data_IF_977432438667
#
_entry.id   IF_977432438667
#
_cell.length_a   1.000
_cell.length_b   1.000
_cell.length_c   1.000
_cell.angle_alpha   90.00
_cell.angle_beta   90.00
_cell.angle_gamma   90.00
#
_symmetry.space_group_name_H-M   'P 1'
#
loop_
_entity.id
_entity.type
_entity.pdbx_description
1 polymer ?
#
# COMPACT_ATOMS: atom_id res chain seq x y z
N UNK A 1 -16.66 -34.81 -43.29
CA UNK A 1 -16.19 -33.22 -43.26
C UNK A 1 -16.18 -32.62 -41.83
N UNK A 2 -16.18 -33.14 -40.89
CA UNK A 2 -16.03 -31.86 -39.38
C UNK A 2 -15.44 -30.87 -39.41
N UNK A 3 -16.16 -29.75 -39.32
CA UNK A 3 -14.94 -28.47 -39.60
C UNK A 3 -14.68 -28.63 -37.42
N UNK A 4 -13.50 -27.61 -38.29
CA UNK A 4 -12.17 -26.88 -37.33
C UNK A 4 -13.08 -26.88 -35.32
N UNK A 5 -12.66 -27.36 -34.74
CA UNK A 5 -12.82 -27.62 -33.32
C UNK A 5 -13.03 -25.91 -33.00
N UNK A 6 -14.08 -25.41 -33.22
CA UNK A 6 -14.24 -23.73 -32.03
C UNK A 6 -13.99 -24.18 -30.30
N UNK A 7 -13.11 -23.21 -30.76
CA UNK A 7 -12.54 -23.28 -29.03
C UNK A 7 -14.11 -22.99 -28.00
N UNK A 8 -14.33 -24.37 -27.56
CA UNK A 8 -15.74 -24.80 -26.67
C UNK A 8 -15.74 -23.64 -25.46
N UNK A 9 -15.90 -22.70 -25.35
CA UNK A 9 -16.10 -22.59 -23.73
C UNK A 9 -17.00 -23.10 -22.54
N UNK A 10 -16.74 -24.35 -22.61
CA UNK A 10 -17.81 -25.56 -21.77
C UNK A 10 -16.18 -25.72 -21.32
N UNK A 11 -16.66 -26.22 -19.67
CA UNK A 11 -15.64 -26.79 -19.00
C UNK A 11 -15.79 -28.16 -18.91
N UNK A 12 -14.20 -27.89 -18.47
CA UNK A 12 -13.18 -29.57 -19.03
C UNK A 12 -12.06 -29.86 -18.34
N UNK A 13 -11.44 -30.73 -18.47
CA UNK A 13 -10.57 -31.63 -17.85
C UNK A 13 -9.02 -30.32 -17.94
N UNK A 14 -8.99 -29.41 -18.96
CA UNK A 14 -8.24 -28.43 -18.88
C UNK A 14 -8.34 -27.13 -17.62
N UNK A 15 -9.53 -27.17 -17.45
CA UNK A 15 -9.96 -26.40 -16.42
C UNK A 15 -10.21 -26.56 -14.78
N UNK A 16 -10.34 -28.59 -15.00
CA UNK A 16 -9.73 -28.79 -13.47
C UNK A 16 -8.50 -28.90 -13.33
N UNK A 17 -7.27 -29.09 -14.49
CA UNK A 17 -5.92 -29.11 -13.97
C UNK A 17 -5.64 -27.24 -13.66
N UNK A 18 -5.91 -26.84 -13.87
CA UNK A 18 -5.90 -24.85 -13.46
C UNK A 18 -6.61 -24.85 -12.35
N UNK A 19 -7.66 -25.16 -11.86
CA UNK A 19 -8.14 -25.38 -10.55
C UNK A 19 -7.69 -25.93 -9.99
N UNK A 20 -7.29 -27.09 -10.13
CA UNK A 20 -6.20 -27.90 -8.81
C UNK A 20 -4.84 -27.18 -8.80
N UNK A 21 -4.42 -26.39 -9.59
CA UNK A 21 -3.30 -25.59 -9.48
C UNK A 21 -3.58 -24.33 -8.90
N UNK A 22 -4.74 -23.68 -9.35
CA UNK A 22 -4.99 -22.80 -7.89
C UNK A 22 -5.21 -22.90 -6.48
N UNK A 23 -6.35 -23.96 -5.83
CA UNK A 23 -6.39 -24.70 -4.78
C UNK A 23 -5.15 -25.27 -4.22
N UNK A 24 -4.04 -25.40 -4.97
CA UNK A 24 -2.60 -25.88 -4.45
C UNK A 24 -2.19 -24.48 -3.80
N UNK A 25 -2.01 -23.52 -4.91
CA UNK A 25 -0.95 -22.31 -4.72
C UNK A 25 -2.10 -20.84 -3.97
N UNK A 26 -3.27 -20.98 -3.49
CA UNK A 26 -3.78 -20.00 -3.12
C UNK A 26 -4.15 -18.76 -4.24
N UNK A 27 -3.04 -18.07 -4.79
CA UNK A 27 -2.99 -17.26 -5.66
C UNK A 27 -2.35 -17.63 -6.98
N UNK A 28 -2.35 -16.64 -7.90
CA UNK A 28 -1.59 -16.97 -9.09
C UNK A 28 -1.22 -15.84 -10.00
N UNK A 29 -0.70 -15.08 -10.43
CA UNK A 29 0.13 -14.27 -11.66
C UNK A 29 -0.86 -14.81 -12.70
N UNK A 30 -0.99 -13.45 -13.79
CA UNK A 30 -1.09 -13.87 -14.87
C UNK A 30 0.45 -14.18 -15.75
N UNK A 31 1.48 -13.71 -15.33
CA UNK A 31 3.02 -14.16 -15.55
C UNK A 31 3.49 -15.74 -15.32
N UNK A 32 2.49 -16.09 -13.77
CA UNK A 32 2.99 -17.62 -13.32
C UNK A 32 1.50 -18.26 -14.20
N UNK A 33 0.88 -17.96 -14.48
CA UNK A 33 -0.78 -18.66 -15.15
C UNK A 33 0.05 -19.07 -16.80
N UNK A 34 0.60 -17.83 -17.26
CA UNK A 34 0.66 -18.37 -18.88
C UNK A 34 1.59 -19.57 -18.54
N UNK A 35 2.88 -19.87 -18.15
CA UNK A 35 3.60 -21.04 -18.05
C UNK A 35 3.23 -22.43 -17.85
N UNK A 36 1.84 -22.26 -17.13
CA UNK A 36 1.06 -23.49 -16.48
C UNK A 36 0.02 -23.53 -17.36
N UNK A 37 -1.00 -22.85 -17.95
CA UNK A 37 -1.93 -23.21 -19.00
C UNK A 37 -1.15 -23.82 -20.50
N UNK A 38 0.04 -22.98 -21.00
CA UNK A 38 0.66 -23.91 -21.94
C UNK A 38 1.14 -25.07 -21.41
N UNK A 39 1.46 -25.24 -20.50
CA UNK A 39 1.86 -27.05 -20.20
C UNK A 39 0.72 -27.43 -19.97
N UNK A 40 -0.93 -27.28 -19.39
CA UNK A 40 -2.20 -27.90 -19.47
C UNK A 40 -2.54 -27.91 -21.32
N UNK A 41 -2.41 -27.06 -21.85
CA UNK A 41 -3.32 -27.04 -23.10
C UNK A 41 -1.70 -27.89 -23.91
N UNK A 42 -1.00 -28.07 -23.95
CA UNK A 42 -0.18 -28.94 -24.51
C UNK A 42 -0.53 -30.75 -24.24
N UNK A 43 -0.43 -30.54 -23.00
CA UNK A 43 -0.90 -31.38 -22.51
C UNK A 43 -2.40 -32.18 -22.97
N UNK A 44 -3.31 -31.38 -23.38
CA UNK A 44 -4.67 -31.95 -23.36
C UNK A 44 -4.71 -32.05 -25.17
N UNK A 45 -3.71 -31.42 -25.88
CA UNK A 45 -3.48 -31.46 -27.02
C UNK A 45 -1.82 -31.51 -27.74
N UNK A 46 -1.38 -32.72 -27.52
CA UNK A 46 -0.03 -33.22 -27.85
C UNK A 46 0.40 -32.83 -29.21
N UNK A 47 -0.58 -33.19 -29.99
CA UNK A 47 0.03 -32.84 -31.65
C UNK A 47 -0.12 -31.20 -31.89
N UNK A 48 -0.43 -30.22 -31.02
CA UNK A 48 0.33 -29.26 -31.34
C UNK A 48 0.10 -28.47 -29.53
N UNK A 49 1.35 -28.30 -29.57
CA UNK A 49 1.94 -27.36 -28.22
C UNK A 49 1.85 -26.30 -28.13
N UNK A 50 1.52 -25.76 -27.16
CA UNK A 50 1.26 -24.17 -27.00
C UNK A 50 2.50 -23.79 -26.31
N UNK A 51 2.64 -22.87 -26.10
CA UNK A 51 3.87 -22.34 -25.84
C UNK A 51 3.29 -20.88 -24.90
N UNK A 52 3.89 -20.49 -23.93
CA UNK A 52 3.35 -19.26 -22.99
C UNK A 52 3.27 -17.73 -23.59
N UNK A 53 4.09 -17.94 -24.69
CA UNK A 53 3.44 -16.76 -25.73
C UNK A 53 2.56 -16.63 -25.91
N UNK A 54 1.85 -17.91 -26.40
CA UNK A 54 0.74 -18.30 -27.12
C UNK A 54 -0.48 -18.02 -26.10
N UNK A 55 -0.26 -17.97 -24.78
CA UNK A 55 -1.21 -17.85 -23.97
C UNK A 55 -1.79 -16.47 -23.54
N UNK A 56 -2.63 -16.15 -24.13
CA UNK A 56 -3.68 -14.41 -24.10
C UNK A 56 -3.91 -14.54 -22.57
N UNK A 57 -3.91 -13.15 -22.42
CA UNK A 57 -4.79 -12.21 -21.22
C UNK A 57 -6.18 -12.93 -21.19
N UNK A 58 -6.76 -12.80 -22.67
CA UNK A 58 -8.22 -13.46 -23.37
C UNK A 58 -8.36 -14.79 -22.74
N UNK A 59 -7.53 -15.86 -23.33
CA UNK A 59 -7.33 -17.25 -23.19
C UNK A 59 -7.17 -17.22 -21.47
N UNK A 60 -6.91 -16.79 -20.48
CA UNK A 60 -6.67 -16.44 -19.05
C UNK A 60 -8.09 -16.19 -18.16
N UNK A 61 -8.45 -15.20 -18.75
CA UNK A 61 -9.76 -14.41 -18.40
C UNK A 61 -11.31 -15.52 -18.38
N UNK A 62 -11.53 -16.03 -20.11
CA UNK A 62 -12.04 -17.33 -20.53
C UNK A 62 -11.99 -18.93 -19.55
N UNK A 63 -10.85 -18.79 -18.95
CA UNK A 63 -10.38 -19.64 -17.84
C UNK A 63 -11.53 -19.65 -16.53
N UNK A 64 -11.02 -18.37 -16.22
CA UNK A 64 -11.58 -17.60 -14.92
C UNK A 64 -12.90 -18.23 -15.16
N UNK A 65 -13.97 -17.28 -15.99
CA UNK A 65 -14.84 -17.35 -16.55
C UNK A 65 -15.52 -18.40 -16.13
N UNK A 66 -15.10 -19.59 -16.75
CA UNK A 66 -15.54 -20.40 -16.95
C UNK A 66 -15.80 -21.84 -15.65
N UNK A 67 -14.44 -21.29 -15.13
CA UNK A 67 -14.64 -21.64 -14.05
C UNK A 67 -15.31 -21.25 -12.45
N UNK A 68 -15.55 -19.80 -12.56
CA UNK A 68 -16.36 -19.29 -11.85
C UNK A 68 -18.19 -19.87 -11.57
N UNK A 69 -18.30 -19.92 -13.24
CA UNK A 69 -19.37 -20.24 -13.55
C UNK A 69 -19.60 -22.18 -12.88
N UNK A 70 -18.57 -22.41 -13.07
CA UNK A 70 -18.81 -24.44 -12.55
C UNK A 70 -18.86 -23.96 -10.88
N UNK A 71 -18.46 -22.91 -10.43
CA UNK A 71 -17.58 -23.42 -9.08
C UNK A 71 -19.06 -22.08 -8.13
N UNK A 72 -20.15 -21.23 -8.62
CA UNK A 72 -21.13 -20.75 -8.60
C UNK A 72 -21.49 -21.60 -7.69
N UNK A 73 -22.29 -22.99 -7.41
CA UNK A 73 -23.07 -23.88 -6.83
C UNK A 73 -22.20 -24.15 -5.70
N UNK A 74 -20.96 -24.43 -5.14
CA UNK A 74 -20.56 -24.48 -4.06
C UNK A 74 -20.19 -23.16 -3.32
N UNK A 75 -20.66 -21.54 -3.76
CA UNK A 75 -20.33 -20.95 -3.42
C UNK A 75 -18.60 -20.48 -3.40
N UNK A 76 -17.69 -20.56 -4.31
CA UNK A 76 -16.92 -20.53 -4.62
C UNK A 76 -16.62 -19.67 -5.84
N UNK A 77 -15.51 -18.56 -5.67
CA UNK A 77 -15.14 -17.84 -6.96
C UNK A 77 -14.17 -17.12 -6.39
N UNK A 78 -13.09 -16.83 -7.46
CA UNK A 78 -12.07 -16.92 -8.40
C UNK A 78 -11.97 -15.31 -8.37
N UNK A 79 -11.16 -14.60 -7.02
CA UNK A 79 -11.47 -13.10 -7.26
C UNK A 79 -10.69 -12.41 -7.64
N UNK A 80 -10.46 -12.08 -9.11
CA UNK A 80 -9.28 -10.97 -9.76
C UNK A 80 -9.61 -9.85 -9.14
N UNK A 81 -10.40 -8.73 -9.22
CA UNK A 81 -10.56 -7.12 -9.40
C UNK A 81 -10.34 -7.11 -8.04
N UNK A 82 -11.03 -7.76 -7.07
CA UNK A 82 -10.42 -7.32 -5.71
C UNK A 82 -9.08 -7.27 -5.11
N UNK A 83 -8.70 -8.86 -5.30
CA UNK A 83 -6.86 -8.51 -5.10
C UNK A 83 -6.29 -7.50 -5.71
N UNK A 84 -6.61 -6.82 -7.17
CA UNK A 84 -6.05 -6.08 -8.04
C UNK A 84 -6.62 -4.64 -6.77
N UNK A 85 -8.41 -4.41 -6.66
CA UNK A 85 -8.35 -3.34 -5.52
C UNK A 85 -6.96 -3.52 -4.30
N UNK A 86 -6.59 -4.50 -3.48
CA UNK A 86 -5.73 -4.29 -2.09
C UNK A 86 -4.65 -4.02 -2.74
N UNK A 87 -4.09 -4.62 -3.86
CA UNK A 87 -2.53 -4.45 -4.30
C UNK A 87 -2.59 -2.68 -4.77
N UNK A 88 -3.62 -2.01 -5.41
CA UNK A 88 -3.45 -0.55 -5.60
C UNK A 88 -3.25 -0.08 -4.07
N UNK A 89 -4.31 -0.14 -3.41
CA UNK A 89 -4.39 0.62 -1.65
C UNK A 89 -2.85 -0.08 -1.18
N UNK A 90 -2.31 -0.90 -1.38
CA UNK A 90 -0.69 -1.10 -0.89
C UNK A 90 0.16 -0.48 -1.87
N UNK A 91 -0.06 -0.17 -2.91
CA UNK A 91 0.95 1.00 -3.82
C UNK A 91 0.88 2.59 -3.19
N UNK A 92 -0.60 2.17 -2.73
CA UNK A 92 -0.80 3.74 -2.47
C UNK A 92 -0.26 4.21 -1.37
N UNK A 93 -0.41 2.87 -0.35
CA UNK A 93 0.25 3.04 0.75
C UNK A 93 1.90 3.39 0.82
N UNK A 94 2.65 2.41 -0.29
CA UNK A 94 3.88 2.86 -0.10
C UNK A 94 4.74 3.08 -0.91
N UNK A 95 3.91 3.55 -1.96
CA UNK A 95 4.73 4.36 -3.11
C UNK A 95 4.25 5.80 -2.66
N UNK A 96 3.01 5.92 -3.36
CA UNK A 96 2.30 7.23 -3.23
C UNK A 96 2.31 8.13 -1.41
N UNK A 97 2.14 7.34 -0.91
CA UNK A 97 1.99 7.89 0.22
C UNK A 97 3.16 7.38 1.31
N UNK A 98 4.37 7.25 0.53
CA UNK A 98 5.54 7.29 1.43
C UNK A 98 6.36 7.60 0.65
N UNK A 99 6.64 9.13 0.66
CA UNK A 99 8.06 9.87 0.40
C UNK A 99 9.04 10.27 1.28
N UNK A 100 10.10 10.99 0.55
CA UNK A 100 10.70 11.43 1.24
C UNK A 100 10.41 12.22 2.58
N UNK A 101 9.80 12.86 2.15
CA UNK A 101 8.98 14.34 2.94
C UNK A 101 8.41 13.90 4.09
N UNK A 102 7.40 13.01 3.80
CA UNK A 102 6.66 12.13 4.41
C UNK A 102 6.51 10.50 4.25
N UNK A 103 6.97 9.94 5.49
CA UNK A 103 6.54 8.49 5.45
C UNK A 103 5.43 8.26 6.12
N UNK A 104 3.73 7.95 5.48
CA UNK A 104 2.75 8.32 6.08
C UNK A 104 2.43 6.71 5.80
N UNK A 105 2.60 5.99 4.77
CA UNK A 105 2.43 4.46 4.74
C UNK A 105 0.86 4.18 5.25
N UNK A 106 -0.24 4.71 5.15
CA UNK A 106 -1.31 5.01 5.63
C UNK A 106 -2.19 5.66 4.62
N UNK A 107 -3.10 5.50 4.60
CA UNK A 107 -4.50 5.74 3.61
C UNK A 107 -5.70 5.99 4.38
N UNK A 108 -6.39 7.48 3.87
CA UNK A 108 -7.44 7.48 4.29
C UNK A 108 -8.75 6.87 3.61
N UNK A 109 -9.89 6.38 4.35
CA UNK A 109 -11.21 5.64 3.70
C UNK A 109 -11.41 6.55 2.31
N UNK A 110 -10.97 8.07 2.25
CA UNK A 110 -11.76 8.64 0.96
C UNK A 110 -10.78 8.46 0.28
N UNK A 111 -9.29 7.98 0.51
CA UNK A 111 -8.57 7.50 -1.14
C UNK A 111 -8.25 6.48 -1.06
N UNK A 112 -8.38 5.38 0.25
CA UNK A 112 -9.23 4.18 -0.43
C UNK A 112 -10.12 3.83 -1.58
N UNK A 113 -11.28 4.61 -1.48
CA UNK A 113 -12.56 4.43 -2.31
C UNK A 113 -12.68 4.79 -3.61
N UNK A 114 -11.39 5.64 -3.78
CA UNK A 114 -10.46 6.51 -5.09
C UNK A 114 -9.89 5.35 -5.89
N UNK A 115 -9.54 4.38 -5.12
CA UNK A 115 -8.33 3.19 -5.41
C UNK A 115 -9.43 2.23 -6.13
N UNK A 116 -10.77 2.41 -5.82
CA UNK A 116 -11.80 0.95 -6.69
C UNK A 116 -11.76 1.27 -7.75
N UNK A 117 -11.68 2.33 -8.84
CA UNK A 117 -11.46 2.42 -9.83
C UNK A 117 -10.32 2.38 -10.28
N UNK A 118 -9.81 1.46 -11.57
CA UNK A 118 -8.36 1.32 -11.67
C UNK A 118 -7.85 2.56 -13.14
N UNK A 119 -6.30 3.17 -12.52
CA UNK A 119 -6.07 4.17 -13.34
C UNK A 119 -5.97 3.86 -15.17
N UNK A 120 -6.16 4.96 -16.03
CA UNK A 120 -6.49 4.99 -17.53
C UNK A 120 -5.40 4.08 -18.00
N UNK A 121 -4.16 3.97 -17.60
CA UNK A 121 -2.93 3.67 -18.05
C UNK A 121 -3.14 1.97 -17.61
N UNK A 122 -3.84 1.27 -16.74
CA UNK A 122 -4.12 -0.38 -16.28
C UNK A 122 -4.92 -0.42 -17.25
N UNK A 123 -6.37 0.03 -17.73
CA UNK A 123 -7.39 -0.27 -18.41
C UNK A 123 -6.54 0.05 -20.11
N UNK A 124 -5.96 0.62 -20.13
CA UNK A 124 -5.27 0.75 -21.72
C UNK A 124 -4.19 -0.70 -21.92
N UNK A 125 -3.13 -0.86 -20.88
CA UNK A 125 -2.54 -1.98 -21.40
C UNK A 125 -3.36 -3.03 -21.09
N UNK A 126 -4.38 -3.44 -20.34
CA UNK A 126 -5.09 -4.82 -20.68
C UNK A 126 -6.12 -4.89 -22.12
N UNK A 127 -6.27 -3.64 -22.51
CA UNK A 127 -6.78 -2.88 -24.29
C UNK A 127 -5.70 -3.26 -25.65
N UNK A 128 -4.47 -3.70 -25.07
CA UNK A 128 -3.67 -3.53 -26.57
C UNK A 128 -3.33 -5.03 -27.01
N UNK A 129 -4.26 -5.76 -26.50
CA UNK A 129 -4.26 -7.62 -26.67
C UNK A 129 -5.65 -7.00 -27.95
N UNK A 130 -4.82 -7.25 -29.14
CA UNK A 130 -5.73 -7.25 -30.22
C UNK A 130 -6.92 -5.83 -30.90
N UNK A 131 -6.26 -5.66 -32.02
CA UNK A 131 -7.58 -4.86 -32.63
C UNK A 131 -9.01 -5.63 -32.48
N UNK A 132 -10.00 -5.90 -32.03
CA UNK A 132 -10.86 -6.38 -32.19
C UNK A 132 -11.99 -6.00 -30.94
N UNK A 133 -12.80 -4.71 -31.05
CA UNK A 133 -13.78 -4.68 -29.83
C UNK A 133 -14.83 -5.68 -29.03
N UNK A 134 -14.02 -6.14 -28.39
CA UNK A 134 -14.73 -6.98 -26.71
C UNK A 134 -14.39 -6.08 -25.75
N UNK A 135 -15.09 -6.12 -24.37
CA UNK A 135 -15.05 -5.30 -23.05
C UNK A 135 -13.44 -5.79 -23.06
N UNK A 136 -12.64 -4.47 -21.94
CA UNK A 136 -11.71 -4.74 -21.13
C UNK A 136 -12.37 -5.73 -19.88
N UNK A 137 -11.62 -7.01 -19.40
CA UNK A 137 -11.87 -7.39 -18.04
C UNK A 137 -11.40 -6.20 -17.03
N UNK A 138 -12.68 -6.06 -16.27
CA UNK A 138 -12.82 -4.54 -15.60
C UNK A 138 -12.17 -4.63 -14.35
N UNK A 139 -11.01 -4.69 -14.16
CA UNK A 139 -10.62 -5.03 -12.69
C UNK A 139 -11.04 -3.80 -11.90
N UNK A 140 -11.59 -2.70 -11.84
CA UNK A 140 -12.50 -1.70 -11.36
C UNK A 140 -13.27 -2.41 -10.76
N UNK A 141 -13.97 -2.54 -9.19
CA UNK A 141 -14.54 -2.70 -8.72
C UNK A 141 -15.34 -1.77 -8.05
N UNK A 142 -17.11 -2.01 -7.88
CA UNK A 142 -18.08 -0.87 -7.17
C UNK A 142 -17.22 -0.18 -5.58
N UNK A 143 -17.62 1.21 -5.66
CA UNK A 143 -17.27 1.60 -4.16
C UNK A 143 -17.71 0.81 -2.84
N UNK A 144 -18.88 0.56 -2.95
CA UNK A 144 -19.82 -0.22 -1.93
C UNK A 144 -19.06 -1.75 -2.07
N UNK A 145 -18.39 -2.23 -2.86
CA UNK A 145 -17.31 -3.85 -2.57
C UNK A 145 -16.23 -3.34 -2.25
N UNK A 146 -15.66 -1.92 -2.37
CA UNK A 146 -14.39 -1.57 -1.82
C UNK A 146 -14.52 -1.40 -0.62
N UNK A 147 -15.48 -0.49 0.09
CA UNK A 147 -15.88 -0.74 1.67
C UNK A 147 -16.19 -1.93 2.12
N UNK A 148 -16.49 -2.65 1.47
CA UNK A 148 -16.76 -4.37 1.89
C UNK A 148 -15.36 -4.89 2.66
N UNK A 149 -14.71 -4.98 1.16
CA UNK A 149 -13.75 -5.58 1.35
C UNK A 149 -12.37 -4.75 2.32
N UNK A 150 -12.36 -3.41 2.33
CA UNK A 150 -11.83 -2.52 3.47
C UNK A 150 -12.07 -2.82 4.60
N UNK A 151 -13.72 -3.22 5.00
CA UNK A 151 -14.07 -3.63 6.65
C UNK A 151 -13.81 -5.06 6.89
N UNK A 152 -13.84 -5.97 5.78
CA UNK A 152 -13.12 -7.15 6.25
C UNK A 152 -11.98 -7.72 6.29
N UNK A 153 -11.04 -7.09 5.63
CA UNK A 153 -9.51 -6.60 6.07
C UNK A 153 -9.45 -6.11 7.57
N UNK A 154 -10.21 -5.59 7.98
CA UNK A 154 -9.68 -4.87 9.46
C UNK A 154 -10.34 -5.77 10.10
N UNK A 155 -11.70 -6.55 10.09
CA UNK A 155 -12.11 -7.65 11.02
C UNK A 155 -11.36 -8.87 11.09
N UNK A 156 -10.45 -9.30 9.88
CA UNK A 156 -9.71 -10.48 10.17
C UNK A 156 -8.35 -9.91 10.32
N UNK A 157 -8.58 -8.90 10.40
CA UNK A 157 -6.61 -8.55 11.18
C UNK A 157 -5.62 -7.96 9.87
N UNK A 158 -5.75 -7.95 9.05
CA UNK A 158 -5.05 -7.48 8.15
C UNK A 158 -4.32 -5.85 7.87
N UNK A 159 -5.50 -5.71 7.99
CA UNK A 159 -5.72 -4.19 8.34
C UNK A 159 -5.90 -3.60 9.35
N UNK A 160 -5.62 -2.36 9.53
CA UNK A 160 -6.28 -1.38 11.13
C UNK A 160 -7.24 -0.06 10.67
N UNK A 161 -8.45 0.37 11.27
CA UNK A 161 -8.58 1.42 11.04
C UNK A 161 -8.24 1.93 12.15
N UNK A 162 -7.51 3.53 12.00
CA UNK A 162 -7.16 4.44 12.87
C UNK A 162 -8.40 5.58 13.73
N UNK A 163 -8.38 6.07 14.84
CA UNK A 163 -9.41 6.84 15.18
C UNK A 163 -9.42 8.09 14.24
N UNK A 164 -8.37 8.68 13.26
CA UNK A 164 -8.38 9.57 12.72
C UNK A 164 -8.77 9.16 10.96
N UNK A 165 -9.54 8.00 10.98
CA UNK A 165 -9.58 7.29 9.81
C UNK A 165 -9.11 7.04 8.89
N UNK A 166 -7.24 6.41 9.12
CA UNK A 166 -6.49 6.20 8.37
C UNK A 166 -6.34 4.41 8.36
N UNK A 167 -6.86 3.78 7.15
CA UNK A 167 -6.02 2.75 6.82
C UNK A 167 -4.61 2.52 6.91
N UNK A 168 -4.21 1.24 7.52
CA UNK A 168 -2.62 0.47 7.48
C UNK A 168 -2.66 -0.69 7.73
N UNK A 169 -1.57 -1.55 7.38
CA UNK A 169 -1.41 -2.71 7.69
C UNK A 169 -1.12 -2.79 9.57
N UNK A 170 -1.93 -3.85 9.66
CA UNK A 170 -1.50 -4.05 10.83
C UNK A 170 -0.48 -5.02 11.51
N UNK A 171 -0.40 -5.04 12.43
CA UNK A 171 1.26 -5.81 13.40
C UNK A 171 1.27 -7.75 12.32
N UNK A 172 -0.01 -8.00 12.43
CA UNK A 172 0.11 -9.00 11.72
C UNK A 172 0.19 -9.90 10.22
N UNK A 173 0.15 -8.49 9.72
CA UNK A 173 -0.09 -8.40 8.18
C UNK A 173 1.82 -8.18 7.96
N UNK A 174 2.18 -7.00 9.20
CA UNK A 174 3.34 -7.13 8.67
C UNK A 174 4.22 -8.06 8.90
N UNK A 175 4.53 -8.92 10.24
CA UNK A 175 5.30 -9.71 10.04
C UNK A 175 5.01 -11.30 8.72
N UNK A 176 3.50 -11.05 8.45
CA UNK A 176 3.16 -12.26 7.63
C UNK A 176 3.79 -11.75 5.59
N UNK A 177 3.53 -11.13 5.56
CA UNK A 177 3.66 -9.92 4.45
C UNK A 177 5.42 -9.74 4.15
N UNK A 178 6.17 -9.75 5.49
CA UNK A 178 7.49 -9.53 5.35
C UNK A 178 7.94 -9.32 3.89
N UNK A 179 8.31 -10.69 3.40
CA UNK A 179 8.96 -11.00 2.35
C UNK A 179 8.38 -10.43 1.48
N UNK A 180 7.07 -10.45 1.01
CA UNK A 180 6.54 -9.74 -0.14
C UNK A 180 6.65 -8.24 -0.20
N UNK A 181 6.81 -7.98 0.99
CA UNK A 181 6.58 -5.85 0.83
C UNK A 181 8.02 -6.01 0.81
N UNK A 182 9.20 -6.89 1.08
CA UNK A 182 10.82 -5.80 0.73
C UNK A 182 10.90 -6.36 -0.57
N UNK A 183 10.53 -7.45 -1.17
CA UNK A 183 10.52 -7.97 -2.38
C UNK A 183 9.67 -6.76 -3.37
N UNK A 184 8.47 -6.61 -3.38
CA UNK A 184 8.27 -5.93 -4.40
C UNK A 184 8.46 -4.36 -4.06
N UNK A 185 8.53 -3.77 -2.89
CA UNK A 185 9.11 -2.36 -2.52
C UNK A 185 10.26 -1.79 -2.85
N UNK A 186 11.50 -2.88 -2.37
CA UNK A 186 12.67 -2.31 -2.16
C UNK A 186 13.56 -3.40 -3.59
N UNK A 187 12.72 -4.37 -3.85
CA UNK A 187 14.01 -4.89 -5.49
C UNK A 187 13.36 -4.64 -6.63
N UNK A 188 12.15 -5.03 -6.92
CA UNK A 188 12.02 -4.43 -8.00
C UNK A 188 11.81 -3.14 -8.32
N UNK A 189 12.17 -2.04 -6.71
CA UNK A 189 11.79 -1.00 -7.45
C UNK A 189 13.21 -0.37 -7.80
N UNK A 190 14.51 -1.11 -7.62
CA UNK A 190 15.58 -1.26 -7.72
C UNK A 190 15.51 -1.37 -9.32
N UNK A 191 14.69 -2.11 -9.72
CA UNK A 191 15.35 -2.32 -11.63
C UNK A 191 14.71 -1.87 -12.17
N UNK A 192 13.49 -0.54 -12.32
CA UNK A 192 12.84 -0.14 -12.78
C UNK A 192 13.78 1.21 -13.22
N UNK A 193 14.96 1.98 -12.41
CA UNK A 193 15.84 3.08 -12.37
C UNK A 193 16.67 2.75 -13.40
N UNK A 194 17.12 1.40 -14.33
CA UNK A 194 17.96 1.52 -15.22
C UNK A 194 17.79 2.04 -16.45
N UNK A 195 17.17 3.76 -16.32
CA UNK A 195 16.91 4.55 -17.51
C UNK A 195 17.65 5.69 -17.27
N UNK A 196 19.08 5.67 -17.15
CA UNK A 196 19.81 7.01 -17.81
C UNK A 196 19.75 8.12 -16.81
N UNK A 197 19.44 7.93 -15.63
CA UNK A 197 19.39 8.86 -14.94
C UNK A 197 20.52 8.57 -13.45
N UNK A 198 21.43 8.29 -13.68
CA UNK A 198 22.64 8.45 -12.92
C UNK A 198 22.55 9.20 -11.29
N UNK A 199 22.45 9.28 -10.16
CA UNK A 199 22.37 9.29 -8.62
C UNK A 199 21.96 9.42 -7.93
N UNK A 200 20.85 9.01 -7.62
CA UNK A 200 20.18 8.40 -6.04
C UNK A 200 20.09 7.06 -5.78
N UNK A 201 21.16 5.93 -5.52
CA UNK A 201 20.80 4.95 -5.26
C UNK A 201 19.58 4.46 -4.76
N UNK A 202 18.92 3.59 -4.81
CA UNK A 202 17.48 3.22 -5.32
C UNK A 202 16.64 3.59 -4.07
N UNK A 203 16.05 4.52 -3.76
CA UNK A 203 15.46 4.58 -1.93
C UNK A 203 14.76 3.86 -1.76
N UNK A 204 15.45 3.04 -0.25
CA UNK A 204 14.61 2.01 0.03
C UNK A 204 13.61 2.10 0.61
N UNK A 205 11.97 2.23 0.22
CA UNK A 205 10.71 2.38 0.77
C UNK A 205 10.50 1.54 2.38
N UNK A 206 10.64 0.49 2.47
CA UNK A 206 10.44 -0.37 3.54
C UNK A 206 11.83 -0.68 4.36
N UNK A 207 10.89 0.16 5.77
CA UNK A 207 12.99 0.80 6.55
C UNK A 207 12.16 -0.04 7.66
N UNK A 208 13.74 -0.17 8.41
CA UNK A 208 13.72 -1.26 9.86
C UNK A 208 13.51 -0.69 11.00
N UNK A 209 13.31 -0.89 11.94
CA UNK A 209 13.52 -0.54 13.46
C UNK A 209 14.88 -0.63 14.38
N UNK A 210 15.41 0.53 14.43
CA UNK A 210 16.87 0.22 14.55
C UNK A 210 17.00 -0.41 16.26
N UNK A 211 15.81 -0.76 16.56
CA UNK A 211 15.78 -1.29 17.80
C UNK A 211 15.42 -2.65 17.97
N UNK A 212 14.36 -3.04 17.30
CA UNK A 212 13.76 -4.61 17.11
C UNK A 212 14.25 -4.97 15.46
N UNK A 213 14.51 -4.21 14.91
CA UNK A 213 14.84 -5.06 13.34
C UNK A 213 13.27 -5.32 12.58
N UNK A 214 12.32 -4.81 13.39
CA UNK A 214 10.71 -5.22 12.60
C UNK A 214 10.63 -4.02 11.32
N UNK A 215 9.78 -3.93 10.44
CA UNK A 215 9.44 -3.24 9.56
C UNK A 215 8.60 -1.72 10.41
N UNK A 216 8.72 -0.10 9.89
CA UNK A 216 8.49 0.55 10.86
C UNK A 216 7.19 1.19 10.01
N UNK A 217 6.07 0.94 10.25
CA UNK A 217 5.20 1.85 9.87
C UNK A 217 4.35 2.77 10.49
N UNK A 218 4.41 2.90 11.94
CA UNK A 218 4.28 3.40 13.31
C UNK A 218 5.48 3.99 13.53
N UNK A 219 6.12 5.26 13.65
CA UNK A 219 7.15 5.79 14.71
C UNK A 219 7.69 7.45 14.47
N UNK A 220 9.14 7.22 14.56
CA UNK A 220 9.96 8.10 14.38
C UNK A 220 11.17 7.96 13.90
N UNK A 221 11.21 8.94 12.63
CA UNK A 221 12.32 8.88 11.94
C UNK A 221 13.57 10.05 12.24
N UNK A 222 14.99 9.58 11.65
CA UNK A 222 16.09 10.33 11.89
C UNK A 222 15.71 12.34 11.67
N UNK A 223 16.26 12.75 12.19
CA UNK A 223 15.96 14.40 11.79
C UNK A 223 16.56 14.83 10.53
N UNK A 224 18.27 14.02 10.26
CA UNK A 224 18.43 13.77 8.90
C UNK A 224 17.49 13.29 7.83
N UNK A 225 16.88 13.91 6.90
CA UNK A 225 16.03 13.34 6.12
C UNK A 225 16.67 12.26 5.08
N UNK A 226 17.63 12.12 4.71
CA UNK A 226 18.93 11.42 3.86
C UNK A 226 19.06 9.78 4.84
N UNK A 227 19.10 9.98 6.08
CA UNK A 227 19.33 8.52 6.85
C UNK A 227 18.23 7.49 6.83
N UNK A 228 18.04 6.86 6.50
CA UNK A 228 17.32 5.53 6.86
C UNK A 228 16.81 5.14 8.49
N UNK A 229 17.42 5.54 9.18
CA UNK A 229 16.77 5.10 10.67
C UNK A 229 15.80 5.25 10.88
N UNK A 230 15.40 4.18 11.35
CA UNK A 230 13.56 4.79 12.20
C UNK A 230 13.14 3.55 13.55
N UNK A 231 12.68 3.93 14.09
CA UNK A 231 12.25 3.31 15.46
C UNK A 231 11.05 3.55 15.84
N UNK A 232 9.95 2.67 16.12
CA UNK A 232 8.91 2.49 16.80
C UNK A 232 8.76 3.18 17.95
N UNK A 233 7.47 4.07 18.13
CA UNK A 233 7.37 5.23 19.05
C UNK A 233 7.65 4.24 20.86
N UNK A 234 7.38 2.83 20.71
CA UNK A 234 7.84 2.04 21.90
C UNK A 234 9.14 1.75 22.29
N UNK A 235 10.08 1.87 21.26
CA UNK A 235 11.43 1.00 20.69
C UNK A 235 12.33 2.27 21.43
N UNK A 236 11.89 3.45 20.89
CA UNK A 236 12.91 4.66 21.39
C UNK A 236 13.54 4.69 22.74
N UNK A 237 12.86 4.27 23.80
CA UNK A 237 13.30 4.21 25.14
C UNK A 237 14.39 3.38 24.99
N UNK A 238 14.19 1.88 24.37
CA UNK A 238 15.15 0.62 24.39
C UNK A 238 16.69 0.81 23.49
N UNK A 239 16.41 1.65 22.01
CA UNK A 239 17.26 1.89 21.58
C UNK A 239 18.48 3.28 22.65
N UNK A 240 17.73 4.44 23.21
CA UNK A 240 18.53 4.79 23.69
C UNK A 240 19.76 4.20 25.03
N UNK A 241 18.93 3.54 25.65
CA UNK A 241 19.22 2.57 26.91
C UNK A 241 20.15 1.82 25.89
N UNK A 242 20.40 1.53 25.10
CA UNK A 242 21.13 0.61 24.75
C UNK A 242 22.42 1.45 24.13
N UNK A 243 22.32 2.62 23.93
CA UNK A 243 23.05 3.53 23.14
C UNK A 243 23.72 4.42 24.52
N UNK A 244 23.65 3.59 25.93
CA UNK A 244 24.57 4.45 27.08
C UNK A 244 23.54 5.73 27.44
N UNK A 245 21.92 5.62 26.69
CA UNK A 245 21.45 7.70 27.12
C UNK A 245 21.63 8.37 26.45
N UNK A 246 22.60 7.83 25.19
CA UNK A 246 22.32 9.03 23.99
C UNK A 246 21.89 9.06 23.76
N UNK A 247 21.02 10.11 23.22
CA UNK A 247 19.78 10.53 22.73
C UNK A 247 20.04 11.19 20.98
N UNK A 248 21.19 9.89 20.64
CA UNK A 248 21.52 10.22 18.68
C UNK A 248 21.31 9.02 17.91
N UNK A 249 20.86 9.24 16.56
CA UNK A 249 20.74 8.58 15.36
C UNK A 249 21.88 7.32 15.74
N UNK A 250 21.46 6.11 15.59
CA UNK A 250 22.92 4.98 15.96
C UNK A 250 23.59 5.12 14.44
N UNK A 251 22.56 5.21 13.22
CA UNK A 251 23.34 5.29 11.86
C UNK A 251 24.72 6.64 11.76
N UNK A 252 23.68 7.49 11.40
CA UNK A 252 24.10 8.90 11.42
C UNK A 252 25.26 9.52 12.12
N UNK A 253 24.72 9.40 13.76
CA UNK A 253 25.32 10.08 14.66
C UNK A 253 24.72 11.56 15.04
N UNK A 254 23.50 12.10 14.13
CA UNK A 254 22.33 12.72 14.03
C UNK A 254 21.94 13.05 15.52
N UNK A 255 21.78 14.10 16.66
CA UNK A 255 21.09 14.38 17.45
C UNK A 255 19.47 13.90 17.13
N UNK A 256 18.77 13.04 18.24
CA UNK A 256 17.55 12.61 17.92
C UNK A 256 16.57 13.99 18.46
N UNK A 257 16.68 15.45 18.13
CA UNK A 257 15.41 16.32 18.83
C UNK A 257 14.87 16.69 17.52
N UNK A 258 13.71 16.18 18.15
CA UNK A 258 12.13 16.88 16.77
C UNK A 258 12.47 16.12 16.21
N UNK A 259 12.13 14.22 16.05
CA UNK A 259 12.23 13.40 15.35
C UNK A 259 10.73 13.22 14.47
N UNK A 260 11.03 13.70 13.53
CA UNK A 260 9.89 13.40 12.85
C UNK A 260 8.93 12.47 12.62
N UNK A 261 7.31 12.17 13.06
CA UNK A 261 6.49 11.39 12.71
C UNK A 261 6.77 10.08 11.11
N UNK A 262 6.89 9.00 11.90
CA UNK A 262 6.62 7.73 10.41
C UNK A 262 5.12 7.72 11.06
N UNK A 263 4.54 6.73 9.81
CA UNK A 263 2.92 6.79 9.83
C UNK A 263 1.75 8.16 9.51
N UNK A 264 0.67 7.62 9.79
CA UNK A 264 -0.32 8.77 9.67
C UNK A 264 -0.26 10.44 10.33
N UNK A 265 0.98 10.06 11.39
CA UNK A 265 1.13 11.44 12.07
C UNK A 265 1.81 11.79 10.95
N UNK A 266 2.63 11.42 9.89
CA UNK A 266 3.37 12.41 9.07
C UNK A 266 2.53 13.48 7.91
N UNK A 267 1.01 13.01 7.97
CA UNK A 267 0.03 13.51 7.06
C UNK A 267 0.06 14.60 7.71
N UNK A 268 -0.02 14.88 9.22
CA UNK A 268 -0.01 16.45 9.34
C UNK A 268 0.62 17.24 9.31
N UNK A 269 2.12 17.04 9.09
CA UNK A 269 3.69 17.83 8.68
C UNK A 269 3.38 18.34 7.02
N UNK A 270 2.76 17.12 6.08
CA UNK A 270 2.57 17.24 4.76
C UNK A 270 2.18 18.35 4.55
N UNK A 271 0.87 18.83 4.91
CA UNK A 271 -0.42 19.73 4.60
C UNK A 271 0.35 21.07 5.35
N UNK A 272 1.22 21.72 4.85
CA UNK A 272 1.86 22.53 5.75
C UNK A 272 0.89 24.06 5.23
N UNK A 273 -0.10 24.23 5.78
CA UNK A 273 -0.27 26.04 5.77
C UNK A 273 -1.29 25.82 7.14
N UNK A 274 -0.44 26.59 8.03
CA UNK A 274 -1.45 27.71 9.49
C UNK A 274 -1.57 27.75 10.60
N UNK A 275 -0.79 26.75 11.69
CA UNK A 275 -0.42 26.42 12.95
C UNK A 275 0.47 27.59 12.80
N UNK A 276 0.02 28.69 13.29
CA UNK A 276 1.38 30.25 13.83
C UNK A 276 1.03 29.57 15.75
N UNK A 277 2.42 29.05 15.68
CA UNK A 277 2.38 29.05 17.29
C UNK A 277 2.10 30.12 17.66
N UNK A 278 1.40 30.76 18.47
CA UNK A 278 2.14 31.77 19.55
C UNK A 278 2.26 31.40 20.65
N UNK A 279 4.04 31.88 20.32
CA UNK A 279 4.66 31.69 21.21
C UNK A 279 4.61 33.39 21.97
N UNK A 280 4.37 33.16 23.22
CA UNK A 280 3.92 33.91 24.17
C UNK A 280 5.16 34.51 24.74
N UNK A 281 5.86 35.59 23.88
CA UNK A 281 7.09 35.98 23.94
C UNK A 281 6.54 37.32 24.64
N UNK A 282 6.75 37.41 26.68
CA UNK A 282 7.19 38.26 27.59
C UNK A 282 7.64 39.36 27.33
N UNK A 283 7.18 40.64 26.76
CA UNK A 283 8.01 42.22 27.13
C UNK A 283 7.61 42.51 28.10
N UNK A 284 8.38 43.08 28.47
CA UNK A 284 8.76 44.12 29.58
C UNK A 284 8.51 45.59 29.36
N UNK A 285 7.88 46.61 29.89
CA UNK A 285 8.25 47.81 29.95
C UNK A 285 6.68 48.34 29.49
N UNK A 286 6.66 49.33 29.18
CA UNK A 286 6.75 50.98 30.60
C UNK A 286 5.77 51.88 30.23
N UNK A 287 5.17 52.56 30.61
CA UNK A 287 4.91 54.25 30.64
C UNK A 287 3.53 54.82 30.05
N UNK A 288 2.99 55.26 31.81
CA UNK A 288 2.11 56.26 32.04
C UNK A 288 1.28 56.40 31.22
N UNK A 289 -0.16 57.19 32.02
CA UNK A 289 -0.83 58.09 31.92
C UNK A 289 -1.82 57.78 33.13
N UNK A 290 -1.87 58.82 33.89
CA UNK A 290 -3.08 60.16 34.65
C UNK A 290 -4.20 59.42 34.22
N UNK A 291 -5.12 58.95 35.63
CA UNK A 291 -6.25 59.09 35.80
C UNK A 291 -6.59 59.95 37.29
N UNK A 292 -7.01 60.88 37.58
CA UNK A 292 -7.05 61.52 38.64
C UNK A 292 -8.43 61.47 39.13
N UNK A 293 -8.56 60.48 40.15
CA UNK A 293 -10.16 60.40 40.81
C UNK A 293 -9.82 60.51 42.33
N UNK A 294 -10.61 61.94 42.35
CA UNK A 294 -10.48 62.42 43.95
C UNK A 294 -10.85 61.50 45.23
N UNK A 295 -10.53 61.66 46.09
CA UNK A 295 -10.59 61.34 47.58
C UNK A 295 -11.76 62.04 47.72
N UNK A 296 -12.68 62.01 48.66
CA UNK A 296 -13.48 62.55 49.34
C UNK A 296 -14.24 61.43 50.55
N UNK A 297 -13.28 61.84 51.39
CA UNK A 297 -13.58 61.09 53.07
C UNK A 297 -14.47 62.32 53.06
N UNK A 298 -15.58 62.40 54.27
CA UNK A 298 -16.16 62.79 55.27
C UNK A 298 -16.71 62.23 56.32
N UNK A 299 -16.06 62.49 57.46
CA UNK A 299 -16.79 61.98 58.71
C UNK A 299 -18.04 62.08 58.85
N UNK A 300 -18.77 61.51 60.38
CA UNK A 300 -19.51 61.78 60.82
C UNK A 300 -20.85 60.48 60.91
N UNK A 301 -21.06 59.61 62.39
CA UNK A 301 -21.71 59.35 62.32
C UNK A 301 -21.91 58.01 63.36
#
# INVERSE_FOLDING_TARGET
MSGPDGVDGHYNNTHRAFLQALLARQTITLADAKPLLASIQTAHTPDRPTLPEDVSQEDFDNYVHTLNDSLSPFDMEIRTEEIAFVKRVLDAMFETYNTPRAEIMAITSMQALKLAKAPAEERRREGQGTQQATQPANTSIRMADAENILSLLVDEGWFQLSQKGFYSLSPRALMELRGWLIETYNDQAAQEEDSDEEEEGARVKIKFCAACRDIVTVGQRCPNRQCNARVHNHCVRTLFRAQGGREECPACKTAWQDPLPVGENAARQSGGAGSRRTIGGSSIGGGGRDDSSLTIGAEDG
#
